data_IF_647679455171
#
_entry.id   IF_647679455171
#
_cell.length_a   1.000
_cell.length_b   1.000
_cell.length_c   1.000
_cell.angle_alpha   90.00
_cell.angle_beta   90.00
_cell.angle_gamma   90.00
#
_symmetry.space_group_name_H-M   'P 1'
#
loop_
_entity.id
_entity.type
_entity.pdbx_description
1 polymer ?
#
# COMPACT_ATOMS: atom_id res chain seq x y z
N UNK A 1 58.26 13.22 -9.44
CA UNK A 1 59.83 12.81 -10.60
C UNK A 1 59.00 11.29 -10.72
N UNK A 2 58.81 10.88 -12.06
CA UNK A 2 58.53 9.99 -12.85
C UNK A 2 56.82 9.26 -12.78
N UNK A 3 56.31 10.11 -14.01
CA UNK A 3 56.29 8.80 -15.05
C UNK A 3 56.06 7.06 -15.78
N UNK A 4 54.93 6.47 -15.68
CA UNK A 4 54.59 6.33 -17.01
C UNK A 4 53.21 5.85 -17.06
N UNK A 5 52.73 6.09 -18.17
CA UNK A 5 52.22 6.50 -19.84
C UNK A 5 52.55 5.04 -20.26
N UNK A 6 51.05 4.23 -20.61
CA UNK A 6 51.25 3.24 -21.99
C UNK A 6 49.69 3.97 -22.29
N UNK A 7 49.75 3.90 -23.65
CA UNK A 7 48.45 3.89 -24.17
C UNK A 7 48.52 3.13 -25.67
N UNK A 8 47.27 2.52 -25.70
CA UNK A 8 46.94 2.09 -27.09
C UNK A 8 45.36 2.12 -26.93
N UNK A 9 44.03 2.45 -27.95
CA UNK A 9 43.96 3.23 -28.95
C UNK A 9 44.14 1.72 -30.26
N UNK A 10 42.88 1.38 -30.57
CA UNK A 10 42.93 0.84 -31.76
C UNK A 10 41.13 1.37 -32.07
N UNK A 11 41.46 2.27 -33.47
CA UNK A 11 39.92 2.62 -34.09
C UNK A 11 40.47 2.19 -35.31
N UNK A 12 39.07 1.36 -35.78
CA UNK A 12 39.22 1.84 -37.53
C UNK A 12 38.25 0.30 -37.75
N UNK A 13 37.03 0.47 -38.45
CA UNK A 13 36.74 0.59 -39.53
C UNK A 13 35.64 -0.33 -39.97
N UNK A 14 34.41 0.54 -40.50
CA UNK A 14 33.46 0.76 -41.28
C UNK A 14 32.56 -0.45 -42.03
N UNK A 15 31.31 -0.51 -42.43
CA UNK A 15 30.51 -0.89 -43.23
C UNK A 15 30.07 -2.39 -43.64
N UNK A 16 28.80 -2.58 -43.62
CA UNK A 16 27.82 -2.86 -44.58
C UNK A 16 26.88 -3.26 -43.73
N UNK A 17 25.52 -2.31 -44.27
CA UNK A 17 24.17 -2.26 -44.61
C UNK A 17 23.81 -3.59 -45.26
N UNK A 18 22.35 -4.01 -45.38
CA UNK A 18 21.54 -4.06 -45.99
C UNK A 18 19.90 -3.38 -46.00
N UNK A 19 19.95 -2.14 -46.40
CA UNK A 19 18.65 -2.00 -46.50
C UNK A 19 17.66 -2.91 -46.50
N UNK A 20 16.91 -3.07 -45.90
CA UNK A 20 15.38 -3.84 -46.42
C UNK A 20 14.12 -2.76 -45.76
N UNK A 21 13.14 -2.48 -46.95
CA UNK A 21 11.70 -1.73 -46.45
C UNK A 21 11.06 -3.04 -46.44
N UNK A 22 10.62 -3.15 -45.60
CA UNK A 22 9.31 -3.85 -45.57
C UNK A 22 7.86 -3.15 -44.95
N UNK A 23 6.93 -3.22 -46.18
CA UNK A 23 5.72 -2.00 -45.91
C UNK A 23 4.90 -3.02 -44.61
N UNK A 24 4.37 -1.87 -44.54
CA UNK A 24 3.00 -2.83 -43.57
C UNK A 24 2.33 -3.39 -42.79
N UNK A 25 2.36 -4.53 -41.69
CA UNK A 25 1.26 -4.48 -41.05
C UNK A 25 0.70 -3.82 -39.77
N UNK A 26 -0.52 -3.18 -39.88
CA UNK A 26 -1.50 -3.00 -38.72
C UNK A 26 -1.46 -4.68 -37.86
N UNK A 27 -1.03 -4.73 -36.65
CA UNK A 27 -1.26 -6.00 -36.00
C UNK A 27 -1.25 -5.38 -34.32
N UNK A 28 -2.41 -5.30 -33.91
CA UNK A 28 -2.48 -5.08 -32.36
C UNK A 28 -1.42 -5.79 -31.24
N UNK A 29 -0.57 -4.89 -31.04
CA UNK A 29 0.01 -5.91 -30.14
C UNK A 29 -0.95 -5.38 -28.69
N UNK A 30 -1.24 -6.44 -28.45
CA UNK A 30 -1.89 -6.80 -26.95
C UNK A 30 -0.98 -6.96 -26.20
N UNK A 31 -0.60 -6.04 -25.19
CA UNK A 31 1.01 -6.13 -24.46
C UNK A 31 0.23 -7.12 -22.97
N UNK A 32 1.05 -8.57 -23.66
CA UNK A 32 1.06 -9.55 -22.23
C UNK A 32 1.58 -9.06 -21.75
N UNK A 33 1.01 -8.10 -20.80
CA UNK A 33 1.88 -7.47 -19.01
C UNK A 33 1.81 -8.66 -18.46
N UNK A 34 3.18 -9.48 -17.98
CA UNK A 34 3.26 -10.49 -17.47
C UNK A 34 2.74 -10.17 -15.92
N UNK A 35 2.38 -9.50 -15.12
CA UNK A 35 2.10 -9.14 -14.09
C UNK A 35 2.18 -10.17 -12.76
N UNK A 36 3.33 -10.46 -11.65
CA UNK A 36 3.88 -11.67 -11.01
C UNK A 36 2.75 -11.77 -9.72
N UNK A 37 1.76 -12.28 -10.16
CA UNK A 37 0.13 -12.41 -9.11
C UNK A 37 0.53 -12.55 -7.90
N UNK A 38 1.39 -13.21 -7.46
CA UNK A 38 1.81 -13.94 -6.56
C UNK A 38 2.66 -12.89 -5.20
N UNK A 39 3.58 -11.87 -5.81
CA UNK A 39 3.99 -11.06 -5.14
C UNK A 39 3.10 -9.45 -4.94
N UNK A 40 2.66 -9.26 -5.75
CA UNK A 40 1.67 -7.55 -5.93
C UNK A 40 1.34 -7.52 -4.57
N UNK A 41 1.18 -7.97 -3.35
CA UNK A 41 0.13 -7.55 -2.10
C UNK A 41 0.98 -7.79 -1.29
N UNK A 42 2.18 -8.53 -1.14
CA UNK A 42 2.86 -8.57 -0.06
C UNK A 42 3.42 -7.20 1.30
N UNK A 43 3.76 -6.46 0.21
CA UNK A 43 4.76 -5.49 1.12
C UNK A 43 4.25 -3.85 1.55
N UNK A 44 3.57 -3.56 0.09
CA UNK A 44 3.45 -2.12 -0.07
C UNK A 44 2.52 -2.58 -1.26
N UNK A 45 0.85 -1.91 -1.24
CA UNK A 45 0.65 -2.11 -2.23
C UNK A 45 0.17 -1.65 -3.27
N UNK A 46 -0.22 -2.43 -4.57
CA UNK A 46 -0.12 -2.22 -5.84
C UNK A 46 0.75 -0.85 -6.29
N UNK A 47 1.68 -0.58 -6.78
CA UNK A 47 2.04 0.71 -7.81
C UNK A 47 0.88 1.42 -8.10
N UNK A 48 0.75 2.72 -7.89
CA UNK A 48 0.09 3.47 -8.94
C UNK A 48 -0.26 3.35 -10.33
N UNK A 49 1.15 3.46 -10.96
CA UNK A 49 1.22 2.96 -12.70
C UNK A 49 0.27 1.57 -12.77
N UNK A 50 0.37 0.83 -11.61
CA UNK A 50 0.17 -0.81 -11.97
C UNK A 50 -1.51 -0.95 -11.71
N UNK A 51 -2.20 0.37 -10.90
CA UNK A 51 -3.62 0.32 -10.48
C UNK A 51 -3.79 1.40 -12.21
N UNK A 52 -2.95 2.05 -12.57
CA UNK A 52 -3.57 3.17 -14.01
C UNK A 52 -3.85 1.83 -14.99
N UNK A 53 -2.52 0.84 -15.81
CA UNK A 53 -2.71 -0.10 -16.26
C UNK A 53 -3.68 -0.78 -16.18
N UNK A 54 -4.29 -1.54 -14.88
CA UNK A 54 -5.39 -2.13 -15.11
C UNK A 54 -6.65 -1.36 -15.48
N UNK A 55 -6.82 0.08 -14.68
CA UNK A 55 -7.88 0.89 -14.87
C UNK A 55 -7.88 1.10 -16.34
N UNK A 56 -7.20 1.57 -17.13
CA UNK A 56 -7.12 1.62 -18.76
C UNK A 56 -7.28 0.48 -19.18
N UNK A 57 -6.36 -0.63 -18.96
CA UNK A 57 -7.00 -2.27 -19.68
C UNK A 57 -9.09 -2.29 -19.33
N UNK A 58 -9.14 -2.27 -18.49
CA UNK A 58 -10.31 -3.04 -17.77
C UNK A 58 -11.45 -2.21 -17.65
N UNK A 59 -11.45 -0.80 -17.22
CA UNK A 59 -12.37 0.42 -17.20
C UNK A 59 -12.20 1.58 -17.31
N UNK A 60 -12.06 1.71 -18.45
CA UNK A 60 -11.41 3.15 -18.68
C UNK A 60 -12.21 4.04 -18.51
N UNK A 61 -13.70 4.30 -18.41
CA UNK A 61 -14.85 4.83 -18.66
C UNK A 61 -14.35 5.33 -16.70
N UNK A 62 -13.88 4.98 -16.02
CA UNK A 62 -13.55 4.93 -13.93
C UNK A 62 -11.82 5.96 -14.12
N UNK A 63 -11.27 5.94 -15.32
CA UNK A 63 -9.92 6.93 -14.85
C UNK A 63 -10.13 7.23 -14.47
N UNK A 64 -10.90 8.79 -14.72
CA UNK A 64 -10.51 9.85 -14.02
C UNK A 64 -10.88 9.87 -12.82
N UNK A 65 -11.90 9.09 -12.11
CA UNK A 65 -12.03 9.02 -10.88
C UNK A 65 -11.05 8.22 -10.19
N UNK A 66 -10.47 7.14 -10.71
CA UNK A 66 -9.05 6.80 -10.23
C UNK A 66 -8.13 7.53 -9.82
N UNK A 67 -7.42 8.01 -11.14
CA UNK A 67 -6.44 9.35 -10.88
C UNK A 67 -6.98 10.24 -9.53
N UNK A 68 -8.36 10.61 -9.63
CA UNK A 68 -8.53 11.80 -8.56
C UNK A 68 -7.93 10.90 -7.12
N UNK A 69 -8.81 9.74 -6.61
CA UNK A 69 -8.60 8.91 -5.64
C UNK A 69 -7.01 8.63 -5.38
N UNK A 70 -6.30 8.33 -6.21
CA UNK A 70 -4.83 7.70 -6.28
C UNK A 70 -4.23 9.09 -5.62
N UNK A 71 -4.31 10.40 -6.31
CA UNK A 71 -3.79 11.44 -5.99
C UNK A 71 -4.00 12.21 -4.84
N UNK A 72 -5.63 11.52 -4.40
CA UNK A 72 -5.38 12.16 -2.72
C UNK A 72 -4.72 11.37 -1.71
N UNK A 73 -4.27 10.10 -2.10
CA UNK A 73 -3.43 9.12 -1.50
C UNK A 73 -2.31 9.41 -1.45
N UNK A 74 -1.99 10.26 -2.49
CA UNK A 74 -0.36 10.65 -2.33
C UNK A 74 -0.27 11.69 -1.30
N UNK A 75 -1.01 12.61 -2.29
CA UNK A 75 -0.93 14.07 -0.76
C UNK A 75 -1.56 13.86 0.54
N UNK A 76 -2.09 13.13 0.94
CA UNK A 76 -1.96 11.94 2.48
C UNK A 76 -0.59 11.53 2.69
N UNK A 77 -0.32 10.35 1.76
CA UNK A 77 1.22 9.93 2.39
C UNK A 77 2.39 11.24 2.32
N UNK A 78 2.30 12.17 1.44
CA UNK A 78 3.13 12.89 1.60
C UNK A 78 3.24 14.38 2.85
N UNK A 79 1.75 14.32 3.23
CA UNK A 79 1.54 14.81 4.84
C UNK A 79 2.23 13.98 5.75
N UNK A 80 2.06 12.42 5.61
CA UNK A 80 2.77 11.82 6.50
C UNK A 80 4.31 11.86 6.58
N UNK A 81 4.97 12.02 5.45
CA UNK A 81 6.12 12.44 5.72
C UNK A 81 6.84 13.75 5.90
N UNK A 82 6.00 14.43 6.42
CA UNK A 82 5.85 16.21 6.99
C UNK A 82 6.52 15.60 8.47
N UNK A 83 7.69 16.35 8.71
CA UNK A 83 8.44 16.13 9.99
C UNK A 83 7.33 16.25 11.19
N UNK A 84 6.91 17.35 11.19
CA UNK A 84 6.09 18.07 12.27
C UNK A 84 4.63 16.47 12.60
N UNK A 85 4.61 16.11 11.74
CA UNK A 85 3.42 15.08 11.75
C UNK A 85 4.26 13.62 12.14
N UNK A 86 5.31 13.56 11.67
CA UNK A 86 5.89 12.21 12.36
C UNK A 86 6.50 12.62 13.79
N UNK A 87 6.79 13.39 14.22
CA UNK A 87 7.16 14.04 15.21
C UNK A 87 5.96 13.72 16.23
N UNK A 88 4.67 14.71 16.39
CA UNK A 88 3.45 14.79 16.85
C UNK A 88 2.68 12.81 16.66
N UNK A 89 2.94 11.91 15.34
CA UNK A 89 2.90 10.57 15.91
C UNK A 89 3.53 10.29 16.52
N UNK A 90 4.96 10.66 16.82
CA UNK A 90 5.72 9.55 17.82
C UNK A 90 5.69 10.16 19.39
N UNK A 91 5.38 11.27 19.42
CA UNK A 91 4.36 11.67 20.92
C UNK A 91 3.62 11.48 20.81
N UNK A 92 2.50 11.45 20.63
CA UNK A 92 1.09 10.20 20.77
C UNK A 92 1.64 9.35 20.87
N UNK A 93 2.04 8.38 20.08
CA UNK A 93 2.45 7.26 20.93
C UNK A 93 3.18 7.00 21.79
N UNK A 94 4.17 7.66 22.42
CA UNK A 94 4.85 7.57 23.75
C UNK A 94 3.85 7.67 24.62
N UNK A 95 3.30 8.83 24.39
CA UNK A 95 1.91 9.23 25.58
C UNK A 95 1.22 7.91 26.15
N UNK A 96 0.78 7.49 24.56
CA UNK A 96 -0.22 6.31 24.62
C UNK A 96 0.51 5.00 25.64
N UNK A 97 1.92 4.92 25.23
CA UNK A 97 2.13 3.48 25.59
C UNK A 97 2.80 3.97 27.44
N UNK A 98 3.03 5.35 27.59
CA UNK A 98 3.05 5.85 29.40
C UNK A 98 1.95 5.49 29.95
N UNK A 99 0.79 6.08 29.06
CA UNK A 99 -0.65 5.74 29.77
C UNK A 99 -0.86 4.18 30.09
N UNK A 100 -0.74 3.46 29.27
CA UNK A 100 -1.14 2.06 29.14
C UNK A 100 -0.27 1.45 30.30
N UNK A 101 1.52 1.73 30.38
CA UNK A 101 2.10 1.19 31.40
C UNK A 101 1.87 1.51 32.76
N UNK A 102 1.41 2.73 32.80
CA UNK A 102 1.02 3.24 34.77
C UNK A 102 -0.67 2.58 34.85
N UNK A 103 -1.42 2.16 33.72
CA UNK A 103 -2.33 1.67 33.94
C UNK A 103 -2.27 0.07 34.53
N UNK A 104 -1.24 -0.95 33.75
CA UNK A 104 -0.73 -1.52 34.06
C UNK A 104 0.18 -2.08 35.06
N UNK A 105 0.61 -1.02 35.80
CA UNK A 105 1.06 -1.32 37.24
C UNK A 105 0.05 -0.98 37.80
N UNK A 106 -1.05 -0.05 37.79
CA UNK A 106 -1.87 0.15 38.64
C UNK A 106 -2.92 -1.41 38.68
N UNK A 107 -3.04 -1.97 37.78
CA UNK A 107 -3.94 -3.12 37.49
C UNK A 107 -2.86 -4.45 38.01
N UNK A 108 -1.78 -4.51 38.56
CA UNK A 108 -0.60 -5.04 39.10
C UNK A 108 -0.93 -4.89 40.37
N UNK A 109 -0.88 -3.54 40.85
CA UNK A 109 -0.91 -3.61 42.64
C UNK A 109 -2.11 -3.67 43.18
N UNK A 110 -3.85 -3.68 42.13
CA UNK A 110 -4.76 -4.11 42.84
C UNK A 110 -5.01 -5.71 42.47
N UNK A 111 -4.42 -6.22 41.82
CA UNK A 111 -3.82 -7.75 41.90
C UNK A 111 -3.20 -8.57 43.10
N UNK A 112 -1.95 -7.62 43.62
CA UNK A 112 -1.43 -7.88 44.73
C UNK A 112 -2.04 -7.29 46.37
N UNK A 113 -2.70 -6.84 46.27
CA UNK A 113 -3.39 -6.22 47.12
C UNK A 113 -5.01 -6.90 47.26
N UNK A 114 -4.74 -8.32 46.77
CA UNK A 114 -6.19 -8.67 46.69
C UNK A 114 -7.64 -7.66 46.28
N UNK A 115 -7.48 -6.44 46.02
CA UNK A 115 -8.89 -5.73 45.17
C UNK A 115 -9.40 -6.52 44.19
N UNK A 116 -8.70 -6.92 43.40
CA UNK A 116 -9.24 -8.08 41.82
C UNK A 116 -8.91 -9.15 42.15
N UNK A 117 -9.99 -9.90 41.36
CA UNK A 117 -9.54 -11.76 41.15
C UNK A 117 -8.40 -11.57 39.38
N UNK A 118 -7.85 -12.76 39.70
CA UNK A 118 -6.84 -13.20 38.31
C UNK A 118 -8.19 -13.23 37.16
N UNK A 119 -8.97 -13.39 37.09
CA UNK A 119 -10.36 -13.65 35.87
C UNK A 119 -10.30 -11.66 35.73
N UNK A 120 -10.45 -11.16 36.92
CA UNK A 120 -10.72 -9.81 36.36
C UNK A 120 -9.37 -8.79 35.94
N UNK A 121 -8.49 -9.39 36.60
CA UNK A 121 -7.27 -9.13 35.99
C UNK A 121 -6.95 -9.25 34.24
N UNK A 122 -7.24 -10.57 34.12
CA UNK A 122 -7.02 -11.07 32.72
C UNK A 122 -8.04 -9.96 31.85
N UNK A 123 -9.31 -9.73 32.43
CA UNK A 123 -10.26 -8.94 31.69
C UNK A 123 -9.96 -8.26 31.26
N UNK A 124 -9.34 -6.97 32.36
CA UNK A 124 -8.85 -5.94 32.08
C UNK A 124 -7.77 -6.00 31.52
N UNK A 125 -6.58 -6.26 31.72
CA UNK A 125 -5.45 -6.52 30.95
C UNK A 125 -5.63 -7.24 29.45
N UNK A 126 -6.65 -7.87 29.18
CA UNK A 126 -6.78 -7.88 27.60
C UNK A 126 -7.89 -6.52 27.24
N UNK A 127 -8.53 -5.54 27.82
CA UNK A 127 -9.30 -4.12 27.51
C UNK A 127 -7.49 -3.03 27.23
N UNK A 128 -7.09 -2.90 27.69
CA UNK A 128 -5.57 -2.30 28.16
C UNK A 128 -4.63 -2.39 26.78
N UNK A 129 -4.60 -3.81 26.37
CA UNK A 129 -4.03 -4.33 24.72
C UNK A 129 -5.25 -4.14 23.91
N UNK A 130 -5.97 -4.02 24.28
CA UNK A 130 -7.13 -3.98 22.52
C UNK A 130 -6.60 -2.56 21.72
N UNK A 131 -5.88 -3.18 21.20
CA UNK A 131 -5.75 -2.57 19.74
C UNK A 131 -6.68 -2.01 19.17
N UNK A 132 -6.37 -0.51 18.47
CA UNK A 132 -7.58 0.22 18.05
C UNK A 132 -7.62 -0.19 16.80
N UNK A 133 -9.22 -0.93 16.33
CA UNK A 133 -9.29 -2.00 15.17
C UNK A 133 -9.52 -1.19 14.32
N UNK A 134 -9.22 -0.76 12.92
CA UNK A 134 -8.95 0.30 11.86
C UNK A 134 -10.03 -0.37 10.75
N UNK A 135 -10.21 -1.60 10.76
CA UNK A 135 -11.35 -2.06 9.84
C UNK A 135 -12.18 -3.24 11.15
N UNK A 136 -13.34 -3.72 10.91
CA UNK A 136 -14.31 -4.78 11.31
C UNK A 136 -13.69 -5.68 10.69
N UNK A 137 -13.77 -7.01 11.46
CA UNK A 137 -13.53 -8.64 11.28
C UNK A 137 -14.55 -9.03 9.75
N UNK A 138 -15.41 -8.22 9.61
CA UNK A 138 -16.18 -8.23 8.00
C UNK A 138 -15.60 -8.03 7.17
N UNK A 139 -15.41 -6.44 6.89
CA UNK A 139 -14.34 -5.64 6.57
C UNK A 139 -13.03 -6.13 6.02
N UNK A 140 -12.73 -6.79 7.33
CA UNK A 140 -10.68 -8.06 6.77
C UNK A 140 -11.39 -8.91 5.96
N UNK A 141 -12.74 -9.51 6.34
CA UNK A 141 -12.66 -11.02 5.78
C UNK A 141 -13.06 -10.20 3.87
N UNK A 142 -14.11 -9.12 3.79
CA UNK A 142 -14.23 -8.98 2.58
C UNK A 142 -12.86 -8.48 1.66
N UNK A 143 -12.17 -7.90 2.64
CA UNK A 143 -10.85 -7.15 1.63
C UNK A 143 -10.53 -8.74 1.24
N UNK A 144 -10.08 -9.26 2.28
CA UNK A 144 -9.50 -11.00 1.49
C UNK A 144 -10.09 -11.69 0.42
N UNK A 145 -11.24 -11.62 0.50
CA UNK A 145 -12.25 -12.08 -0.85
C UNK A 145 -11.89 -11.38 -1.66
N UNK A 146 -11.93 -9.87 -1.23
CA UNK A 146 -12.02 -9.09 -3.05
C UNK A 146 -10.18 -9.63 -3.50
N UNK A 147 -9.19 -9.46 -2.80
CA UNK A 147 -8.25 -9.58 -2.95
C UNK A 147 -7.92 -11.16 -3.85
N UNK A 148 -8.39 -11.87 -2.97
CA UNK A 148 -8.56 -13.37 -3.84
C UNK A 148 -9.22 -13.71 -4.77
N UNK A 149 -10.18 -13.05 -5.26
CA UNK A 149 -11.09 -12.84 -6.63
C UNK A 149 -10.46 -12.32 -7.66
N UNK A 150 -10.03 -11.33 -6.86
CA UNK A 150 -8.76 -10.38 -7.93
C UNK A 150 -8.00 -11.18 -8.00
N UNK A 151 -6.76 -11.61 -7.61
CA UNK A 151 -5.95 -12.96 -7.98
C UNK A 151 -6.23 -14.13 -9.21
N UNK A 152 -7.37 -13.95 -9.02
CA UNK A 152 -8.22 -15.25 -9.80
C UNK A 152 -8.01 -14.83 -11.11
N UNK A 153 -9.15 -13.80 -11.24
CA UNK A 153 -9.07 -12.66 -12.13
C UNK A 153 -8.25 -12.42 -13.02
N UNK A 154 -6.69 -12.34 -12.54
CA UNK A 154 -5.16 -11.96 -13.08
C UNK A 154 -5.00 -12.84 -13.56
N UNK A 155 -5.04 -14.32 -12.83
CA UNK A 155 -4.52 -15.57 -13.39
C UNK A 155 -5.17 -16.28 -14.49
N UNK A 156 -5.87 -16.43 -14.55
CA UNK A 156 -7.15 -16.20 -15.42
C UNK A 156 -7.13 -15.70 -16.88
N UNK A 157 -6.70 -14.67 -16.70
CA UNK A 157 -7.48 -13.16 -17.68
C UNK A 157 -8.75 -12.96 -17.98
N UNK A 158 -9.21 -12.87 -16.86
CA UNK A 158 -11.39 -12.95 -17.13
C UNK A 158 -11.44 -11.05 -16.68
N UNK A 159 -11.46 -11.08 -17.88
CA UNK A 159 -11.88 -9.17 -18.03
C UNK A 159 -13.14 -8.76 -17.69
N UNK A 160 -14.34 -10.08 -17.37
CA UNK A 160 -15.25 -9.84 -17.00
C UNK A 160 -15.60 -9.43 -15.09
N UNK A 161 -14.72 -10.32 -14.81
CA UNK A 161 -14.57 -10.12 -13.79
C UNK A 161 -13.66 -9.00 -12.87
N UNK A 162 -12.61 -8.63 -13.61
CA UNK A 162 -11.80 -7.57 -13.37
C UNK A 162 -12.97 -6.06 -13.67
N UNK A 163 -13.72 -6.03 -14.27
CA UNK A 163 -14.48 -4.90 -14.40
C UNK A 163 -15.50 -4.96 -13.42
N UNK A 164 -15.98 -6.41 -13.11
CA UNK A 164 -16.14 -6.16 -11.57
C UNK A 164 -16.03 -5.80 -10.36
N UNK A 165 -14.37 -6.44 -10.53
CA UNK A 165 -13.57 -6.08 -8.89
C UNK A 165 -13.11 -4.67 -8.78
N UNK A 166 -12.52 -4.19 -10.20
CA UNK A 166 -12.21 -2.53 -10.37
C UNK A 166 -12.91 -1.38 -9.04
N UNK A 167 -14.40 -1.81 -9.51
CA UNK A 167 -15.48 -0.41 -8.79
C UNK A 167 -15.72 -0.75 -7.43
N UNK A 168 -15.12 -2.11 -7.02
CA UNK A 168 -15.12 -2.81 -5.48
C UNK A 168 -13.53 -1.86 -5.25
N UNK A 169 -12.73 -2.12 -5.52
CA UNK A 169 -11.32 -1.69 -5.22
C UNK A 169 -11.49 0.00 -5.24
N UNK A 170 -11.66 0.31 -5.90
CA UNK A 170 -12.06 1.80 -6.05
C UNK A 170 -12.83 2.49 -4.75
N UNK A 171 -13.55 1.74 -4.18
CA UNK A 171 -14.88 2.27 -3.18
C UNK A 171 -13.82 1.89 -1.94
N UNK A 172 -12.99 0.81 -1.79
CA UNK A 172 -12.43 0.56 -0.74
C UNK A 172 -10.97 1.42 -0.70
N UNK A 173 -10.77 1.55 -1.85
CA UNK A 173 -9.82 3.18 -1.68
C UNK A 173 -10.29 4.34 -1.57
N UNK A 174 -11.00 4.83 -1.98
CA UNK A 174 -11.88 5.88 -0.79
C UNK A 174 -12.07 5.94 0.34
N UNK A 175 -12.71 4.57 1.40
CA UNK A 175 -12.72 4.88 2.60
C UNK A 175 -11.10 4.66 3.22
N UNK A 176 -10.48 4.23 2.78
CA UNK A 176 -8.87 3.97 3.30
C UNK A 176 -8.35 4.95 3.52
N UNK A 177 -8.39 6.54 2.41
CA UNK A 177 -8.29 7.84 2.74
C UNK A 177 -8.85 8.17 3.23
N UNK A 178 -10.42 8.33 3.34
CA UNK A 178 -11.08 8.80 4.23
C UNK A 178 -10.52 8.53 5.78
N UNK A 179 -10.18 7.64 6.15
CA UNK A 179 -9.91 7.01 7.32
C UNK A 179 -8.53 7.49 7.70
N UNK A 180 -7.49 7.75 6.58
CA UNK A 180 -6.39 8.31 6.67
C UNK A 180 -6.09 9.95 7.20
N UNK A 181 -7.33 10.53 6.22
CA UNK A 181 -7.35 11.89 6.55
C UNK A 181 -7.83 12.06 8.02
N UNK A 182 -8.75 11.27 8.29
CA UNK A 182 -9.22 11.96 9.75
C UNK A 182 -8.32 11.20 10.78
N UNK A 183 -7.49 10.56 10.47
CA UNK A 183 -6.17 10.07 11.49
C UNK A 183 -5.36 11.27 11.46
N UNK A 184 -4.82 11.74 10.49
CA UNK A 184 -4.18 13.30 10.35
C UNK A 184 -4.74 13.97 10.79
N UNK A 185 -5.67 14.21 10.80
CA UNK A 185 -6.51 15.23 11.89
C UNK A 185 -6.73 14.97 12.60
N UNK A 186 -6.96 13.96 13.53
CA UNK A 186 -6.77 13.64 15.17
C UNK A 186 -5.13 13.56 15.30
N UNK A 187 -3.88 13.53 14.61
CA UNK A 187 -2.69 13.87 14.66
C UNK A 187 -2.47 15.37 14.94
N UNK A 188 -2.88 16.06 13.81
CA UNK A 188 -2.66 17.15 14.05
C UNK A 188 -3.53 18.19 15.06
N UNK A 189 -4.64 17.82 15.50
CA UNK A 189 -5.25 18.53 16.54
C UNK A 189 -4.91 18.24 17.77
N UNK A 190 -4.05 16.84 18.23
CA UNK A 190 -3.89 16.75 19.45
C UNK A 190 -2.25 16.34 19.55
#
# INVERSE_FOLDING_TARGET
>A
MMRKLWVAFFASLVLAMPSWVSARSHAGGGGDVHLPVGHMWKHEGLDEQKWMEMVQKYTPEQEEEWKKVLDERNALRQQLNDENVKQAIKEKCKKMKKEREAALDRLIDQLVDKKITKEQFKKEWKQLHKKKQWMTKEEKQQLHLLHEQTRQAMENNDQEAMKKLLPQWLDHMKKKNERLAKWLQEVKQG
#
